data_IF_743124805608
#
_entry.id   IF_743124805608
#
_cell.length_a   1.000
_cell.length_b   1.000
_cell.length_c   1.000
_cell.angle_alpha   90.00
_cell.angle_beta   90.00
_cell.angle_gamma   90.00
#
_symmetry.space_group_name_H-M   'P 1'
#
loop_
_entity.id
_entity.type
_entity.pdbx_description
1 polymer ?
#
# COMPACT_ATOMS: atom_id res chain seq x y z
N UNK A 1 18.57 -2.01 26.43
CA UNK A 1 19.58 -3.22 26.43
C UNK A 1 20.38 -3.01 25.27
N UNK A 2 21.37 -3.18 25.21
CA UNK A 2 22.78 -2.35 24.32
C UNK A 2 23.78 -3.87 23.79
N UNK A 3 23.85 -3.77 22.11
CA UNK A 3 24.33 -4.36 21.60
C UNK A 3 23.49 -6.17 21.40
N UNK A 4 22.54 -5.78 20.60
CA UNK A 4 21.21 -6.50 20.54
C UNK A 4 21.92 -7.46 19.65
N UNK A 5 21.48 -8.40 19.40
CA UNK A 5 21.45 -8.95 18.06
C UNK A 5 20.23 -9.04 16.68
N UNK A 6 20.57 -9.65 15.76
CA UNK A 6 18.95 -9.63 15.38
C UNK A 6 18.36 -11.04 15.25
N UNK A 7 18.94 -12.23 15.76
CA UNK A 7 18.67 -13.72 16.34
C UNK A 7 17.97 -13.57 18.05
N UNK A 8 17.79 -12.66 18.72
CA UNK A 8 17.89 -12.32 19.93
C UNK A 8 15.97 -12.13 19.62
N UNK A 9 15.09 -12.79 20.71
CA UNK A 9 13.52 -12.62 20.73
C UNK A 9 13.30 -11.08 20.72
N UNK A 10 13.81 -10.60 21.89
CA UNK A 10 13.62 -9.15 22.06
C UNK A 10 13.83 -8.26 21.28
N UNK A 11 14.71 -8.83 19.63
CA UNK A 11 14.44 -7.48 18.86
C UNK A 11 13.37 -8.14 17.69
N UNK A 12 13.19 -9.30 17.36
CA UNK A 12 12.12 -9.98 16.49
C UNK A 12 10.77 -9.81 17.18
N UNK A 13 10.42 -10.16 18.54
CA UNK A 13 9.13 -10.26 18.54
C UNK A 13 8.77 -8.11 19.00
N UNK A 14 7.84 -8.38 19.81
CA UNK A 14 7.09 -6.98 19.87
C UNK A 14 7.00 -7.30 21.74
N UNK A 15 7.72 -6.12 21.97
CA UNK A 15 8.29 -6.42 23.30
C UNK A 15 7.29 -5.74 24.76
N UNK A 16 6.08 -5.15 23.97
CA UNK A 16 5.02 -4.28 24.87
C UNK A 16 5.11 -4.18 26.08
N UNK A 17 6.29 -3.79 26.70
CA UNK A 17 6.85 -3.64 27.82
C UNK A 17 8.04 -2.46 28.07
N UNK A 18 8.68 -2.62 28.99
CA UNK A 18 9.39 -1.28 29.43
C UNK A 18 11.22 -1.24 28.90
N UNK A 19 11.08 -2.20 27.77
CA UNK A 19 12.36 -2.77 27.45
C UNK A 19 12.84 -2.03 26.34
N UNK A 20 13.74 -0.88 25.77
CA UNK A 20 14.18 -0.78 24.54
C UNK A 20 15.32 -1.27 24.30
N UNK A 21 15.77 -2.32 23.05
CA UNK A 21 17.04 -2.97 22.62
C UNK A 21 17.68 -1.64 21.47
N UNK A 22 18.93 -1.31 21.98
CA UNK A 22 19.64 -0.90 21.10
C UNK A 22 20.77 -1.74 20.47
N UNK A 23 20.53 -1.26 18.89
CA UNK A 23 21.65 -1.77 17.78
C UNK A 23 22.31 -0.91 17.26
N UNK A 24 23.52 -1.09 17.10
CA UNK A 24 23.98 -0.49 16.25
C UNK A 24 24.32 -0.85 14.54
N UNK A 25 24.30 -0.03 13.80
CA UNK A 25 24.44 -0.40 12.04
C UNK A 25 25.36 0.90 11.56
N UNK A 26 26.18 -0.29 10.74
CA UNK A 26 27.38 1.04 9.86
C UNK A 26 26.99 1.74 9.09
N UNK A 27 25.55 1.87 8.53
CA UNK A 27 25.12 2.80 7.19
C UNK A 27 23.32 2.54 7.28
N UNK A 28 23.17 3.82 7.05
CA UNK A 28 21.21 4.10 6.78
C UNK A 28 21.29 3.12 5.96
N UNK A 29 21.46 2.22 4.93
CA UNK A 29 20.88 1.65 3.60
C UNK A 29 20.72 0.36 4.93
N UNK A 30 21.39 -0.47 5.96
CA UNK A 30 21.69 -1.24 6.48
C UNK A 30 20.29 -0.97 7.77
N UNK A 31 20.69 0.52 8.04
CA UNK A 31 19.48 1.10 9.15
C UNK A 31 17.68 0.22 8.43
N UNK A 32 17.91 0.66 7.43
CA UNK A 32 16.47 0.84 6.83
C UNK A 32 15.59 -0.78 6.41
N UNK A 33 16.77 -1.53 5.94
CA UNK A 33 17.07 -2.94 5.98
C UNK A 33 16.78 -3.68 6.90
N UNK A 34 16.72 -4.04 8.18
CA UNK A 34 17.04 -4.42 9.22
C UNK A 34 15.62 -3.59 9.90
N UNK A 35 15.11 -2.27 9.99
CA UNK A 35 13.93 -1.81 10.48
C UNK A 35 12.52 -2.69 9.10
N UNK A 36 12.87 -2.81 7.90
CA UNK A 36 12.29 -3.32 6.90
C UNK A 36 11.85 -4.52 7.23
N UNK A 37 13.07 -5.23 7.71
CA UNK A 37 12.76 -7.16 8.48
C UNK A 37 11.66 -7.35 9.18
N UNK A 38 11.64 -6.53 9.53
CA UNK A 38 10.75 -6.30 11.01
C UNK A 38 8.78 -7.00 9.94
N UNK A 39 8.52 -7.83 10.69
CA UNK A 39 7.00 -8.25 9.98
C UNK A 39 5.97 -7.23 10.61
N UNK A 40 6.32 -6.67 11.71
CA UNK A 40 5.73 -5.24 12.16
C UNK A 40 5.61 -4.06 11.35
N UNK A 41 4.54 -3.00 11.05
CA UNK A 41 4.97 -2.07 10.39
C UNK A 41 3.71 -0.93 10.71
N UNK A 42 3.26 -1.12 12.16
CA UNK A 42 2.65 0.21 12.40
C UNK A 42 3.04 1.59 12.55
N UNK A 43 3.98 2.10 12.96
CA UNK A 43 4.68 3.25 12.93
C UNK A 43 6.00 3.04 13.20
N UNK A 44 7.08 3.98 12.25
CA UNK A 44 8.41 4.13 12.63
C UNK A 44 8.89 5.60 12.94
N UNK A 45 10.01 5.59 13.13
CA UNK A 45 10.57 6.94 13.82
C UNK A 45 11.94 7.19 13.39
N UNK A 46 11.80 8.58 12.84
CA UNK A 46 13.21 8.70 12.46
C UNK A 46 13.77 9.98 13.04
N UNK A 47 15.15 10.29 13.39
CA UNK A 47 15.31 10.85 14.07
C UNK A 47 16.75 11.61 13.43
N UNK A 48 16.90 12.74 13.39
CA UNK A 48 18.12 13.37 12.42
C UNK A 48 17.70 15.10 12.51
N UNK A 49 19.35 15.40 12.33
CA UNK A 49 19.04 17.30 12.12
C UNK A 49 18.90 17.61 10.88
N UNK A 50 19.10 16.43 9.78
CA UNK A 50 19.11 17.05 8.45
C UNK A 50 17.42 16.85 7.67
N UNK A 51 16.97 17.33 8.06
CA UNK A 51 15.36 17.48 7.47
C UNK A 51 15.24 16.75 5.98
N UNK A 52 15.90 16.97 4.99
CA UNK A 52 15.89 16.68 3.64
C UNK A 52 16.46 14.90 3.75
N UNK A 53 17.28 15.01 4.40
CA UNK A 53 17.47 13.56 3.94
C UNK A 53 16.91 13.22 5.35
N UNK A 54 15.96 13.52 6.30
CA UNK A 54 14.54 12.85 7.02
C UNK A 54 13.75 12.66 6.18
N UNK A 55 13.66 12.77 5.32
CA UNK A 55 12.03 13.42 4.17
C UNK A 55 12.50 11.80 3.36
N UNK A 56 13.76 11.93 2.86
CA UNK A 56 13.69 11.00 1.43
C UNK A 56 13.93 9.48 2.42
N UNK A 57 14.67 9.26 3.15
CA UNK A 57 14.87 7.96 4.09
C UNK A 57 13.00 7.52 4.63
N UNK A 58 12.48 8.46 5.18
CA UNK A 58 11.00 8.25 5.27
C UNK A 58 10.43 7.55 4.18
N UNK A 59 10.67 7.64 3.38
CA UNK A 59 10.03 7.02 2.02
C UNK A 59 10.13 6.11 2.08
N UNK A 60 11.18 5.16 2.28
CA UNK A 60 12.23 3.92 2.49
C UNK A 60 11.56 3.43 3.59
N UNK A 61 10.78 3.86 4.55
CA UNK A 61 10.61 2.32 5.76
C UNK A 61 9.03 1.91 5.10
N UNK A 62 8.94 0.49 5.44
CA UNK A 62 7.73 -0.03 5.13
C UNK A 62 7.00 0.27 6.88
N UNK A 63 6.25 1.35 6.86
CA UNK A 63 5.38 1.57 7.97
C UNK A 63 4.11 2.33 7.27
N UNK A 64 2.56 2.21 8.42
CA UNK A 64 1.87 2.82 8.38
C UNK A 64 1.72 4.38 8.21
N UNK A 65 2.48 4.58 9.03
CA UNK A 65 3.09 6.30 9.39
C UNK A 65 4.61 6.14 10.03
N UNK A 66 5.10 7.11 9.41
CA UNK A 66 6.56 7.76 9.61
C UNK A 66 7.03 8.77 10.90
N UNK A 67 7.44 9.06 11.70
CA UNK A 67 7.17 9.91 12.20
C UNK A 67 8.72 10.84 12.28
N UNK A 68 9.13 12.10 11.95
CA UNK A 68 10.59 12.82 11.89
C UNK A 68 10.65 13.14 13.66
N UNK A 69 11.76 13.13 13.85
CA UNK A 69 12.37 13.73 15.36
C UNK A 69 10.98 14.18 16.24
N UNK A 70 9.96 12.47 16.12
CA UNK A 70 8.91 12.82 17.49
C UNK A 70 8.81 11.28 17.52
N UNK A 71 7.42 10.64 18.32
CA UNK A 71 7.13 10.34 18.68
C UNK A 71 5.19 10.06 19.08
N UNK A 72 4.60 8.91 18.54
CA UNK A 72 2.87 8.87 18.93
C UNK A 72 2.11 9.64 18.61
N UNK A 73 2.38 11.52 18.17
CA UNK A 73 1.46 12.03 18.28
C UNK A 73 0.52 11.87 17.30
N UNK A 74 0.91 11.26 16.39
CA UNK A 74 0.01 10.98 15.33
C UNK A 74 -1.57 10.15 15.21
N UNK A 75 -1.17 9.74 16.20
CA UNK A 75 -2.22 8.66 16.13
C UNK A 75 -3.53 9.69 17.43
N UNK A 76 -3.65 10.84 18.00
CA UNK A 76 -4.39 11.71 17.98
C UNK A 76 -4.91 12.63 17.36
N UNK A 77 -4.09 12.59 15.86
CA UNK A 77 -4.85 13.74 15.27
C UNK A 77 -6.02 12.80 14.11
N UNK A 78 -6.71 13.19 14.13
CA UNK A 78 -8.29 12.84 13.53
C UNK A 78 -8.20 13.17 12.66
N UNK A 79 -7.18 13.92 11.81
CA UNK A 79 -7.11 14.29 10.24
C UNK A 79 -6.16 13.26 9.30
N UNK A 80 -4.93 13.05 10.65
CA UNK A 80 -4.09 12.05 9.47
C UNK A 80 -4.30 10.33 9.42
N UNK A 81 -4.80 9.65 8.17
CA UNK A 81 -4.75 8.61 7.89
C UNK A 81 -3.58 8.17 9.12
N UNK A 82 -4.39 7.28 10.05
CA UNK A 82 -3.23 6.12 11.01
C UNK A 82 -3.55 4.56 10.71
N UNK A 83 -3.24 3.60 10.49
CA UNK A 83 -3.08 2.28 10.57
C UNK A 83 -1.50 1.94 9.94
N UNK A 84 -1.52 0.19 10.23
CA UNK A 84 -0.42 -0.18 9.80
C UNK A 84 -0.40 -0.74 8.48
N UNK A 85 1.18 -1.39 8.27
CA UNK A 85 1.25 -2.04 6.78
C UNK A 85 1.69 -3.50 7.44
N UNK A 86 2.05 -4.85 6.74
CA UNK A 86 1.85 -6.20 6.78
C UNK A 86 1.47 -7.11 8.25
N UNK A 87 1.46 -7.41 9.53
CA UNK A 87 1.41 -8.11 10.41
C UNK A 87 0.68 -7.16 11.78
N UNK A 88 0.93 -5.70 10.99
CA UNK A 88 -0.03 -4.36 12.01
C UNK A 88 -1.52 -3.94 11.28
N UNK A 89 -1.57 -4.89 10.48
CA UNK A 89 -2.83 -4.66 9.82
C UNK A 89 -3.34 -3.84 8.63
N UNK A 90 -4.13 -3.96 7.88
CA UNK A 90 -4.83 -3.06 7.00
C UNK A 90 -6.74 -2.48 6.72
N UNK A 91 -5.95 -1.39 6.09
CA UNK A 91 -6.86 -0.19 5.98
C UNK A 91 -6.41 0.97 7.35
N UNK A 92 -7.32 2.09 7.41
CA UNK A 92 -7.03 3.18 7.64
C UNK A 92 -8.19 3.73 8.56
N UNK A 93 -7.86 4.26 9.90
CA UNK A 93 -8.46 5.24 10.68
C UNK A 93 -8.39 6.56 10.53
N UNK A 94 -8.88 7.58 11.04
CA UNK A 94 -8.88 8.89 10.76
C UNK A 94 -8.94 8.90 9.21
N UNK A 95 -9.02 10.50 9.55
CA UNK A 95 -8.93 11.35 8.40
C UNK A 95 -10.47 10.36 6.76
N UNK A 96 -9.74 11.15 6.14
CA UNK A 96 -11.31 11.12 4.63
C UNK A 96 -11.25 9.38 4.26
N UNK A 97 -10.10 8.69 4.45
CA UNK A 97 -9.88 7.53 3.89
C UNK A 97 -10.62 6.64 5.07
N UNK A 98 -10.94 6.68 6.23
CA UNK A 98 -11.10 6.08 7.15
C UNK A 98 -13.00 6.39 6.98
N UNK A 99 -13.67 7.47 6.44
CA UNK A 99 -15.23 7.84 6.22
C UNK A 99 -15.38 6.79 4.58
N UNK A 100 -14.65 6.96 4.05
CA UNK A 100 -14.29 5.94 2.79
C UNK A 100 -14.61 4.53 2.94
N UNK A 101 -13.76 4.19 3.78
CA UNK A 101 -13.91 2.51 4.37
C UNK A 101 -15.09 2.24 4.89
N UNK A 102 -15.66 3.14 5.33
CA UNK A 102 -17.13 2.85 6.43
C UNK A 102 -18.38 3.55 5.39
N UNK A 103 -17.66 3.58 4.45
CA UNK A 103 -18.82 3.48 2.97
C UNK A 103 -19.35 1.93 2.05
N UNK A 104 -20.42 2.36 1.48
CA UNK A 104 -20.75 0.89 0.38
C UNK A 104 -20.41 1.46 -0.66
N UNK A 105 -20.08 1.57 -1.76
CA UNK A 105 -19.26 2.15 -2.84
C UNK A 105 -20.31 1.63 -3.86
N UNK A 106 -21.06 2.56 -4.61
CA UNK A 106 -22.17 2.12 -5.77
C UNK A 106 -21.76 2.72 -6.81
N UNK A 107 -21.74 1.74 -7.71
CA UNK A 107 -21.99 2.38 -9.47
C UNK A 107 -22.92 1.75 -10.02
N UNK A 108 -23.28 3.15 -10.73
CA UNK A 108 -24.57 3.29 -11.50
C UNK A 108 -24.30 3.82 -13.27
N UNK A 109 -24.65 2.52 -13.82
CA UNK A 109 -24.40 2.56 -15.38
C UNK A 109 -25.37 3.00 -15.76
N UNK A 110 -25.61 4.31 -16.98
CA UNK A 110 -26.79 4.37 -17.18
C UNK A 110 -26.08 5.00 -18.69
N UNK A 111 -26.89 4.11 -19.66
CA UNK A 111 -26.12 4.72 -21.31
C UNK A 111 -27.17 5.85 -21.35
N UNK A 112 -26.00 6.79 -22.19
CA UNK A 112 -26.84 7.77 -22.82
C UNK A 112 -27.68 7.41 -24.23
N UNK A 113 -27.45 6.58 -24.71
CA UNK A 113 -27.87 5.58 -26.18
C UNK A 113 -28.07 4.63 -25.32
N UNK A 114 -29.51 3.97 -26.13
CA UNK A 114 -29.80 3.01 -26.13
C UNK A 114 -29.69 2.01 -27.51
N UNK A 115 -28.03 1.91 -28.22
CA UNK A 115 -27.67 0.99 -29.02
C UNK A 115 -27.63 0.15 -27.93
N UNK A 116 -28.91 -0.97 -29.25
CA UNK A 116 -28.86 -2.73 -29.03
C UNK A 116 -27.02 -3.19 -29.28
N UNK A 117 -26.63 -3.47 -27.94
CA UNK A 117 -25.41 -4.03 -28.24
C UNK A 117 -25.13 -5.57 -29.00
N UNK A 118 -24.59 -5.36 -29.75
CA UNK A 118 -24.52 -6.96 -30.52
C UNK A 118 -24.32 -7.89 -30.12
N UNK A 119 -23.86 -7.88 -28.78
CA UNK A 119 -23.44 -9.52 -28.07
C UNK A 119 -25.30 -9.52 -26.96
N UNK A 120 -26.26 -8.56 -27.16
CA UNK A 120 -27.23 -9.25 -27.01
C UNK A 120 -28.17 -9.56 -27.68
N UNK A 121 -29.15 -10.14 -26.76
CA UNK A 121 -30.52 -11.17 -27.39
C UNK A 121 -30.83 -10.55 -28.63
N UNK A 122 -31.49 -11.13 -29.54
CA UNK A 122 -30.80 -12.42 -30.36
C UNK A 122 -30.16 -12.31 -30.47
N UNK A 123 -29.13 -13.87 -30.58
CA UNK A 123 -28.15 -13.78 -31.27
C UNK A 123 -27.90 -13.73 -32.84
N UNK A 124 -27.29 -13.43 -33.53
CA UNK A 124 -27.46 -13.83 -34.98
C UNK A 124 -25.80 -14.38 -35.57
N UNK A 125 -25.52 -15.37 -36.89
CA UNK A 125 -24.74 -15.76 -36.94
C UNK A 125 -24.01 -14.30 -37.89
N UNK A 126 -24.60 -13.60 -38.88
CA UNK A 126 -24.40 -12.55 -39.01
C UNK A 126 -23.66 -11.07 -38.28
N UNK A 127 -24.40 -11.05 -36.89
CA UNK A 127 -23.55 -10.02 -36.21
C UNK A 127 -22.23 -10.43 -35.38
N UNK A 128 -22.80 -11.67 -34.82
CA UNK A 128 -21.43 -12.92 -34.68
C UNK A 128 -20.11 -12.64 -35.96
N UNK A 129 -20.37 -12.90 -36.86
CA UNK A 129 -19.25 -12.61 -37.98
C UNK A 129 -18.87 -11.65 -37.64
N UNK A 130 -19.91 -10.44 -37.77
CA UNK A 130 -19.42 -9.04 -38.08
C UNK A 130 -18.75 -8.17 -36.74
N UNK A 131 -19.06 -9.00 -35.37
CA UNK A 131 -18.22 -9.04 -34.24
C UNK A 131 -16.59 -9.22 -34.43
N UNK A 132 -17.19 -10.96 -34.35
CA UNK A 132 -15.76 -11.34 -34.68
C UNK A 132 -14.61 -10.89 -35.70
N UNK A 133 -14.91 -10.54 -37.21
CA UNK A 133 -14.09 -9.74 -37.87
C UNK A 133 -13.48 -8.34 -37.57
N UNK A 134 -14.85 -7.86 -36.64
CA UNK A 134 -14.30 -6.51 -36.14
C UNK A 134 -13.17 -6.79 -34.87
N UNK A 135 -13.60 -7.45 -34.15
CA UNK A 135 -12.06 -8.02 -32.94
C UNK A 135 -10.81 -8.61 -33.32
N UNK A 136 -11.12 -9.35 -34.41
CA UNK A 136 -9.80 -9.49 -35.09
C UNK A 136 -9.11 -8.68 -35.79
N UNK A 137 -9.67 -8.06 -36.84
CA UNK A 137 -8.95 -6.72 -37.04
C UNK A 137 -8.47 -5.47 -36.02
N UNK A 138 -9.41 -5.20 -34.85
CA UNK A 138 -9.06 -4.56 -34.08
C UNK A 138 -7.67 -5.00 -32.72
N UNK A 139 -8.08 -6.67 -32.52
CA UNK A 139 -7.00 -6.96 -31.58
C UNK A 139 -6.02 -8.08 -32.21
N UNK A 140 -6.48 -8.46 -33.53
CA UNK A 140 -5.45 -9.69 -34.41
C UNK A 140 -4.40 -9.25 -34.69
N UNK A 141 -4.23 -7.34 -35.18
CA UNK A 141 -2.66 -7.18 -35.28
C UNK A 141 -1.71 -7.01 -34.06
N UNK A 142 -2.33 -6.45 -32.94
CA UNK A 142 -1.67 -6.11 -32.06
C UNK A 142 -1.13 -7.65 -31.41
N UNK A 143 -2.16 -8.61 -30.91
CA UNK A 143 -1.63 -9.74 -30.69
C UNK A 143 -0.87 -10.78 -31.35
N UNK A 144 -0.99 -10.95 -32.77
CA UNK A 144 -0.42 -11.54 -33.35
C UNK A 144 1.64 -10.88 -33.92
N UNK A 145 1.39 -9.78 -33.43
CA UNK A 145 2.79 -9.05 -32.91
C UNK A 145 3.67 -9.15 -31.68
N UNK A 146 3.00 -9.72 -30.82
CA UNK A 146 2.92 -10.13 -28.98
C UNK A 146 3.54 -11.20 -28.57
N UNK A 147 3.75 -12.28 -29.91
CA UNK A 147 3.83 -13.32 -29.49
C UNK A 147 4.81 -14.15 -31.05
#
# INVERSE_FOLDING_TARGET
LVDVTPEMAIWRDETFGPCLPIRRFRGVDQAIAEANASEFGLSAYLFTRDHARAEALAGRLQAGTVMINDVLYTHALPEAPWGGVKRSGIGRVHGLQALRDLCEVKHIASPRVELRQPWLFPYSERRFRLMRRAIERTFGSLFARLL
#
